data_IF_176039398173
#
_entry.id   IF_176039398173
#
_cell.length_a   1.000
_cell.length_b   1.000
_cell.length_c   1.000
_cell.angle_alpha   90.00
_cell.angle_beta   90.00
_cell.angle_gamma   90.00
#
_symmetry.space_group_name_H-M   'P 1'
#
loop_
_entity.id
_entity.type
_entity.pdbx_description
1 polymer ?
#
# COMPACT_ATOMS: atom_id res chain seq x y z
N UNK A 1 -10.92 -1.07 5.19
CA UNK A 1 -11.00 0.06 4.80
C UNK A 1 -10.41 0.19 3.50
N UNK A 2 -10.97 0.96 2.27
CA UNK A 2 -10.09 0.54 0.93
C UNK A 2 -9.50 1.40 0.44
N UNK A 3 -8.22 1.34 -0.12
CA UNK A 3 -7.24 2.51 -0.40
C UNK A 3 -7.84 3.89 -1.50
N UNK A 4 -7.67 4.99 -0.42
CA UNK A 4 -8.22 6.14 -1.33
C UNK A 4 -7.76 6.53 -2.85
N UNK A 5 -6.69 6.19 -2.99
CA UNK A 5 -5.81 6.07 -4.75
C UNK A 5 -5.08 5.35 -4.89
N UNK A 6 -4.25 5.08 -5.93
CA UNK A 6 -3.71 4.39 -7.00
C UNK A 6 -2.11 4.64 -5.93
N UNK A 7 -1.86 5.58 -5.57
CA UNK A 7 -0.56 5.35 -5.00
C UNK A 7 -0.47 4.86 -3.41
N UNK A 8 -2.09 5.04 -2.85
CA UNK A 8 -1.81 3.95 -1.52
C UNK A 8 -1.78 2.35 -1.56
N UNK A 9 -2.57 2.15 -2.97
CA UNK A 9 -2.55 0.53 -3.41
C UNK A 9 -1.73 0.20 -3.67
N UNK A 10 -0.44 1.29 -4.42
CA UNK A 10 1.18 0.34 -4.64
C UNK A 10 1.86 0.53 -3.46
N UNK A 11 1.27 1.08 -2.52
CA UNK A 11 2.27 1.44 -1.31
C UNK A 11 2.05 0.32 -0.71
N UNK A 12 0.80 -0.06 -0.52
CA UNK A 12 0.17 -1.69 0.34
C UNK A 12 0.74 -2.45 -0.20
N UNK A 13 1.14 -2.96 -1.44
CA UNK A 13 1.65 -4.03 -2.03
C UNK A 13 3.11 -3.82 -2.24
N UNK A 14 3.92 -3.05 -2.03
CA UNK A 14 4.98 -2.99 -1.62
C UNK A 14 5.50 -3.13 -0.33
N UNK A 15 4.23 -2.60 0.70
CA UNK A 15 4.39 -2.73 2.42
C UNK A 15 4.19 -4.56 2.56
N UNK A 16 3.29 -4.65 1.91
CA UNK A 16 2.74 -6.93 1.94
C UNK A 16 3.86 -7.55 1.49
N UNK A 17 4.84 -7.19 -0.09
CA UNK A 17 5.80 -7.88 -0.22
C UNK A 17 7.33 -7.80 0.96
N UNK A 18 7.60 -6.68 1.91
CA UNK A 18 7.73 -6.75 2.72
C UNK A 18 7.86 -7.21 3.38
N UNK A 19 6.18 -7.44 3.78
CA UNK A 19 6.19 -8.35 5.28
C UNK A 19 6.27 -9.96 5.13
N UNK A 20 5.99 -10.11 4.04
CA UNK A 20 5.91 -11.25 3.18
C UNK A 20 7.38 -11.96 3.66
N UNK A 21 8.60 -10.99 3.65
CA UNK A 21 9.68 -11.33 3.72
C UNK A 21 10.45 -11.28 2.03
N UNK A 22 9.71 -10.82 1.05
CA UNK A 22 10.06 -10.68 0.14
C UNK A 22 10.78 -9.59 -0.50
N UNK A 23 10.77 -8.44 -0.07
CA UNK A 23 11.27 -7.20 -0.28
C UNK A 23 11.49 -6.82 1.49
N UNK A 24 13.07 -5.93 1.24
CA UNK A 24 13.91 -5.58 1.97
C UNK A 24 13.43 -4.16 2.77
N UNK A 25 12.98 -4.23 3.67
CA UNK A 25 12.14 -3.11 4.12
C UNK A 25 13.15 -1.75 3.96
N UNK A 26 13.90 -1.55 3.98
CA UNK A 26 15.48 -0.24 3.11
C UNK A 26 14.57 0.03 2.19
N UNK A 27 14.16 -0.78 1.33
CA UNK A 27 14.03 -0.48 0.07
C UNK A 27 12.47 0.01 -0.35
N UNK A 28 11.96 0.24 0.48
CA UNK A 28 10.53 0.83 0.71
C UNK A 28 10.59 2.26 0.46
N UNK A 29 9.75 2.64 -0.35
CA UNK A 29 9.46 4.37 -0.36
C UNK A 29 8.48 4.52 1.04
N UNK A 30 8.56 6.03 1.49
CA UNK A 30 8.44 6.54 2.90
C UNK A 30 6.81 5.97 3.31
N UNK A 31 5.87 6.20 2.25
CA UNK A 31 4.37 6.06 2.61
C UNK A 31 4.42 4.25 2.53
N UNK A 32 5.44 3.31 2.10
CA UNK A 32 5.26 1.97 1.90
C UNK A 32 5.61 1.28 3.45
N UNK A 33 7.21 2.00 3.90
CA UNK A 33 7.94 2.19 5.23
C UNK A 33 6.59 2.11 6.51
N UNK A 34 5.84 3.34 6.57
CA UNK A 34 4.44 4.11 7.60
C UNK A 34 3.34 2.54 7.15
N UNK A 35 3.29 2.18 6.41
CA UNK A 35 2.21 1.25 6.16
C UNK A 35 3.07 -0.09 6.60
N UNK A 36 3.79 -0.28 6.51
CA UNK A 36 4.33 -2.03 6.52
C UNK A 36 4.13 -1.58 8.53
N UNK A 37 4.93 -0.62 9.09
CA UNK A 37 5.05 -0.82 10.13
C UNK A 37 3.69 -0.47 11.35
N UNK A 38 2.36 0.28 10.55
CA UNK A 38 1.48 0.92 11.28
C UNK A 38 0.25 -0.14 10.54
N UNK A 39 0.59 -1.31 10.01
CA UNK A 39 -0.85 -2.36 9.52
C UNK A 39 -0.32 -3.49 9.41
N UNK A 40 -1.63 -4.45 9.93
CA UNK A 40 -1.25 -5.94 9.55
C UNK A 40 -1.22 -6.31 8.21
N UNK A 41 -0.22 -7.88 8.01
CA UNK A 41 -0.60 -8.29 6.90
C UNK A 41 -2.05 -7.91 5.88
N UNK A 42 -3.01 -8.57 6.14
CA UNK A 42 -4.05 -8.87 6.06
C UNK A 42 -4.87 -7.62 5.67
N UNK A 43 -4.45 -6.22 6.47
CA UNK A 43 -5.14 -4.83 6.00
C UNK A 43 -3.94 -3.96 5.09
N UNK A 44 -2.80 -4.70 4.78
CA UNK A 44 -2.33 -3.99 3.67
C UNK A 44 -2.54 -4.88 2.39
N UNK A 45 -3.47 -6.34 2.56
CA UNK A 45 -3.64 -6.95 1.26
C UNK A 45 -5.10 -6.51 0.65
N UNK A 46 -5.81 -6.54 1.70
CA UNK A 46 -7.11 -5.42 1.33
C UNK A 46 -7.07 -4.40 0.66
N UNK A 47 -6.16 -3.09 1.01
CA UNK A 47 -5.73 -2.07 0.30
C UNK A 47 -4.97 -2.12 -0.77
N UNK A 48 -4.12 -3.24 -1.26
CA UNK A 48 -3.15 -3.76 -2.63
C UNK A 48 -4.08 -4.35 -3.85
N UNK A 49 -5.27 -4.84 -2.92
CA UNK A 49 -6.09 -5.75 -3.86
C UNK A 49 -7.70 -5.04 -4.59
N UNK A 50 -7.80 -3.75 -3.66
CA UNK A 50 -8.85 -3.15 -4.20
C UNK A 50 -8.97 -2.53 -5.51
N UNK A 51 -9.75 -2.48 -6.29
CA UNK A 51 -9.44 -2.04 -7.78
C UNK A 51 -9.21 -0.78 -8.19
N UNK A 52 -8.20 -0.50 -8.82
CA UNK A 52 -7.44 0.36 -9.85
C UNK A 52 -8.48 1.24 -10.28
N UNK A 53 -9.59 0.44 -11.01
CA UNK A 53 -10.72 1.45 -11.81
C UNK A 53 -11.05 2.62 -10.79
N UNK A 54 -11.36 3.90 -11.61
CA UNK A 54 -11.94 4.43 -11.07
C UNK A 54 -11.37 5.75 -9.79
N UNK A 55 -10.39 5.05 -9.15
CA UNK A 55 -9.34 5.75 -8.49
C UNK A 55 -8.44 7.18 -8.73
N UNK A 56 -8.56 8.17 -8.15
CA UNK A 56 -7.90 9.48 -8.30
C UNK A 56 -5.69 8.42 -8.45
N UNK A 57 -5.26 9.10 -8.95
CA UNK A 57 -3.83 8.47 -8.61
C UNK A 57 -3.41 9.50 -7.22
N UNK A 58 -3.59 10.53 -6.94
CA UNK A 58 -3.48 10.91 -5.50
C UNK A 58 -5.23 11.39 -5.27
N UNK A 59 -4.56 11.31 -4.10
CA UNK A 59 -6.12 11.74 -2.83
C UNK A 59 -6.33 13.24 -2.87
N UNK A 60 -5.31 13.75 -3.47
CA UNK A 60 -5.83 15.22 -3.74
C UNK A 60 -6.25 15.65 -5.53
N UNK A 61 -6.26 14.51 -5.95
CA UNK A 61 -6.75 14.83 -7.62
C UNK A 61 -8.73 14.04 -7.36
N UNK A 62 -9.05 13.93 -6.39
CA UNK A 62 -10.71 13.65 -6.45
C UNK A 62 -11.38 14.62 -5.91
#
# INVERSE_FOLDING_TARGET
MPAKSQAQQRAAGAALSAKRGRTKVKNLKPAAKSMYESMSEQQLEDFASTPTRGKPKHRHDA
#
